data_IF_587353499861
#
_entry.id   IF_587353499861
#
_cell.length_a   1.000
_cell.length_b   1.000
_cell.length_c   1.000
_cell.angle_alpha   90.00
_cell.angle_beta   90.00
_cell.angle_gamma   90.00
#
_symmetry.space_group_name_H-M   'P 1'
#
loop_
_entity.id
_entity.type
_entity.pdbx_description
1 polymer ?
#
# COMPACT_ATOMS: atom_id res chain seq x y z
N UNK A 1 -27.35 -19.01 1.66
CA UNK A 1 -27.37 -17.39 1.68
C UNK A 1 -27.66 -16.99 3.37
N UNK A 2 -27.50 -16.21 4.06
CA UNK A 2 -28.42 -15.70 5.20
C UNK A 2 -28.33 -14.18 5.20
N UNK A 3 -28.90 -13.61 4.97
CA UNK A 3 -29.72 -11.93 4.71
C UNK A 3 -29.32 -11.02 6.46
N UNK A 4 -28.29 -10.51 5.98
CA UNK A 4 -27.58 -9.28 7.15
C UNK A 4 -28.53 -8.27 6.94
N UNK A 5 -29.64 -7.90 7.79
CA UNK A 5 -30.57 -6.60 7.72
C UNK A 5 -29.56 -5.72 8.06
N UNK A 6 -29.30 -4.79 8.53
CA UNK A 6 -28.95 -3.53 8.49
C UNK A 6 -29.95 -2.24 8.72
N UNK A 7 -30.35 -2.22 9.79
CA UNK A 7 -31.27 -1.10 10.71
C UNK A 7 -30.01 0.10 10.62
N UNK A 8 -30.39 1.42 10.25
CA UNK A 8 -30.07 2.53 10.26
C UNK A 8 -31.15 3.31 10.88
N UNK A 9 -30.90 4.15 12.04
CA UNK A 9 -31.76 4.89 12.40
C UNK A 9 -30.78 6.09 12.79
N UNK A 10 -31.39 7.12 11.80
CA UNK A 10 -31.10 8.94 11.23
C UNK A 10 -31.97 9.60 12.22
N UNK A 11 -31.33 9.92 13.16
CA UNK A 11 -31.52 11.27 14.20
C UNK A 11 -31.08 12.98 13.60
N UNK A 12 -31.99 13.45 12.72
CA UNK A 12 -31.97 14.51 11.96
C UNK A 12 -31.05 15.61 13.18
N UNK A 13 -29.79 16.54 13.24
CA UNK A 13 -29.14 17.67 14.05
C UNK A 13 -27.85 17.50 13.95
N UNK A 14 -26.95 18.50 13.41
CA UNK A 14 -25.48 18.04 12.71
C UNK A 14 -24.96 17.34 14.17
N UNK A 15 -24.93 16.04 13.89
CA UNK A 15 -23.38 15.68 14.70
C UNK A 15 -22.13 15.53 14.54
N UNK A 16 -21.14 15.43 15.00
CA UNK A 16 -19.36 14.94 14.46
C UNK A 16 -20.13 13.09 14.93
N UNK A 17 -20.57 12.39 13.69
CA UNK A 17 -21.29 11.48 13.58
C UNK A 17 -20.66 10.39 13.83
N UNK A 18 -20.30 10.03 15.13
CA UNK A 18 -19.68 9.11 15.65
C UNK A 18 -20.40 7.65 15.60
N UNK A 19 -19.89 7.08 14.55
CA UNK A 19 -20.42 5.80 14.37
C UNK A 19 -20.37 4.37 14.89
N UNK A 20 -21.34 3.58 15.40
CA UNK A 20 -21.23 2.08 16.43
C UNK A 20 -21.29 1.27 15.09
N UNK A 21 -20.79 0.33 15.28
CA UNK A 21 -20.75 -1.26 14.16
C UNK A 21 -21.44 -2.04 15.45
N UNK A 22 -22.22 -2.50 15.11
CA UNK A 22 -22.26 -4.21 16.25
C UNK A 22 -21.79 -5.15 15.34
N UNK A 23 -20.82 -5.96 15.49
CA UNK A 23 -20.27 -7.27 15.03
C UNK A 23 -20.63 -8.24 15.20
N UNK A 24 -21.13 -9.64 14.69
CA UNK A 24 -20.76 -10.57 15.61
C UNK A 24 -20.03 -12.01 14.53
N UNK A 25 -19.41 -12.65 14.67
CA UNK A 25 -18.90 -13.69 14.03
C UNK A 25 -19.07 -15.05 14.55
N UNK A 26 -19.08 -16.05 13.86
CA UNK A 26 -19.13 -17.42 14.55
C UNK A 26 -18.38 -18.20 13.43
N UNK A 27 -17.15 -18.82 14.01
CA UNK A 27 -16.73 -20.28 13.71
C UNK A 27 -16.87 -21.35 14.21
N UNK A 28 -16.80 -22.49 13.21
CA UNK A 28 -17.09 -23.66 14.06
C UNK A 28 -15.25 -24.00 13.50
N UNK A 29 -14.90 -25.46 14.62
CA UNK A 29 -14.00 -26.15 14.73
C UNK A 29 -13.70 -27.32 13.78
N UNK A 30 -12.61 -27.23 12.92
CA UNK A 30 -12.21 -28.42 12.50
C UNK A 30 -11.12 -29.26 13.20
N UNK A 31 -11.27 -30.42 12.50
CA UNK A 31 -10.82 -31.72 13.74
C UNK A 31 -9.39 -31.31 14.12
N UNK A 32 -9.13 -31.75 15.40
CA UNK A 32 -8.04 -30.83 16.34
C UNK A 32 -7.60 -29.68 16.66
N UNK A 33 -8.64 -28.26 16.33
CA UNK A 33 -8.33 -27.48 16.70
C UNK A 33 -8.70 -26.56 17.70
N UNK A 34 -8.02 -26.18 18.56
CA UNK A 34 -8.30 -25.44 19.55
C UNK A 34 -9.06 -24.71 19.70
N UNK A 35 -9.51 -23.64 20.73
CA UNK A 35 -10.26 -22.33 21.14
C UNK A 35 -9.59 -21.28 20.48
N UNK A 36 -8.07 -21.31 20.84
CA UNK A 36 -7.33 -19.89 20.53
C UNK A 36 -7.53 -19.91 18.30
N UNK A 37 -6.86 -21.39 18.16
CA UNK A 37 -7.23 -20.94 16.54
C UNK A 37 -8.63 -20.78 16.43
N UNK A 38 -9.78 -20.94 16.53
CA UNK A 38 -10.94 -21.03 15.66
C UNK A 38 -11.48 -19.60 16.44
N UNK A 39 -11.26 -19.48 17.43
CA UNK A 39 -11.63 -17.66 18.11
C UNK A 39 -10.75 -16.69 17.68
N UNK A 40 -9.20 -17.01 17.37
CA UNK A 40 -8.02 -16.30 16.57
C UNK A 40 -8.81 -15.79 15.07
N UNK A 41 -8.99 -17.01 14.38
CA UNK A 41 -9.67 -16.87 12.89
C UNK A 41 -10.85 -16.00 12.84
N UNK A 42 -12.15 -16.36 13.64
CA UNK A 42 -13.15 -15.70 14.25
C UNK A 42 -13.07 -14.11 14.41
N UNK A 43 -12.14 -13.89 14.77
CA UNK A 43 -11.82 -12.57 14.90
C UNK A 43 -11.20 -12.06 13.92
N UNK A 44 -9.87 -12.49 13.26
CA UNK A 44 -9.93 -11.86 11.90
C UNK A 44 -10.77 -11.82 11.00
N UNK A 45 -11.54 -12.57 10.56
CA UNK A 45 -12.52 -12.48 9.68
C UNK A 45 -13.57 -11.56 9.93
N UNK A 46 -13.80 -11.16 11.50
CA UNK A 46 -14.97 -10.00 12.14
C UNK A 46 -14.23 -8.78 11.46
N UNK A 47 -12.61 -8.29 12.29
CA UNK A 47 -12.36 -7.14 11.76
C UNK A 47 -11.58 -7.09 9.92
N UNK A 48 -12.06 -8.13 9.07
CA UNK A 48 -11.58 -7.77 7.55
C UNK A 48 -13.20 -7.52 7.37
N UNK A 49 -13.74 -7.92 7.72
CA UNK A 49 -15.73 -7.69 7.72
C UNK A 49 -15.92 -6.13 8.48
N UNK A 50 -15.23 -5.72 9.27
CA UNK A 50 -15.20 -4.41 9.78
C UNK A 50 -14.62 -3.42 8.58
N UNK A 51 -13.53 -3.87 8.57
CA UNK A 51 -12.53 -2.54 7.22
C UNK A 51 -13.67 -2.72 6.16
N UNK A 52 -13.85 -3.78 5.12
CA UNK A 52 -14.54 -3.27 4.40
C UNK A 52 -16.54 -2.39 4.62
N UNK A 53 -16.81 -2.67 5.57
CA UNK A 53 -17.70 -1.95 5.77
C UNK A 53 -17.37 -0.78 6.18
N UNK A 54 -16.35 -0.22 7.70
CA UNK A 54 -16.49 0.91 7.06
C UNK A 54 -15.30 2.36 5.74
N UNK A 55 -14.52 1.04 5.12
CA UNK A 55 -14.91 1.62 3.52
C UNK A 55 -15.71 2.35 2.64
N UNK A 56 -17.09 1.07 2.64
CA UNK A 56 -18.01 1.33 2.22
C UNK A 56 -18.62 2.84 2.64
N UNK A 57 -19.00 2.67 4.01
CA UNK A 57 -19.49 3.97 4.53
C UNK A 57 -18.35 5.15 4.54
N UNK A 58 -17.19 4.86 4.49
CA UNK A 58 -16.38 5.92 4.13
C UNK A 58 -16.68 6.85 2.92
N UNK A 59 -17.16 5.69 1.94
CA UNK A 59 -17.51 6.15 0.42
C UNK A 59 -18.00 6.95 0.19
N UNK A 60 -19.31 6.98 0.93
CA UNK A 60 -20.46 7.36 1.07
C UNK A 60 -20.33 9.10 1.37
N UNK A 61 -18.84 9.28 2.28
CA UNK A 61 -18.83 10.07 2.44
C UNK A 61 -18.20 11.76 1.83
N UNK A 62 -18.48 12.90 2.39
CA UNK A 62 -17.98 13.96 0.75
C UNK A 62 -16.18 13.94 0.32
N UNK A 63 -15.90 13.43 1.60
CA UNK A 63 -14.28 13.61 1.91
C UNK A 63 -13.53 12.72 1.12
N UNK A 64 -14.27 11.72 0.60
CA UNK A 64 -14.39 10.70 -0.05
C UNK A 64 -14.17 10.81 -1.74
N UNK A 65 -15.11 11.57 -1.53
CA UNK A 65 -15.82 11.72 -3.14
C UNK A 65 -14.64 12.72 -3.88
N UNK A 66 -14.18 13.65 -2.94
CA UNK A 66 -13.39 14.64 -3.40
C UNK A 66 -11.99 14.27 -3.59
N UNK A 67 -11.73 13.35 -2.94
CA UNK A 67 -10.25 12.62 -3.00
C UNK A 67 -10.43 11.65 -4.08
N UNK A 68 -11.54 10.85 -4.43
CA UNK A 68 -11.92 10.07 -5.75
C UNK A 68 -11.70 11.23 -7.22
N UNK A 69 -12.33 12.05 -6.98
CA UNK A 69 -12.20 13.37 -8.17
C UNK A 69 -10.71 13.73 -8.29
N UNK A 70 -9.88 14.32 -6.91
CA UNK A 70 -8.61 14.47 -7.55
C UNK A 70 -8.19 13.16 -8.07
N UNK A 71 -8.13 11.76 -7.66
CA UNK A 71 -7.67 10.88 -8.17
C UNK A 71 -7.77 10.86 -9.93
N UNK A 72 -9.18 10.97 -9.98
CA UNK A 72 -9.35 11.28 -11.57
C UNK A 72 -9.01 12.11 -12.24
N UNK A 73 -8.72 13.12 -12.14
CA UNK A 73 -7.82 14.32 -12.52
C UNK A 73 -6.62 14.52 -12.92
N UNK A 74 -6.05 13.03 -12.02
CA UNK A 74 -4.43 13.05 -12.27
C UNK A 74 -4.14 11.53 -13.15
N UNK A 75 -5.39 11.15 -13.45
CA UNK A 75 -5.64 9.98 -14.70
C UNK A 75 -5.18 8.50 -13.70
N UNK A 76 -5.17 8.79 -11.86
CA UNK A 76 -4.95 7.38 -11.15
C UNK A 76 -6.36 6.50 -11.34
N UNK A 77 -5.82 5.46 -11.36
CA UNK A 77 -7.06 4.35 -11.30
C UNK A 77 -7.54 4.30 -9.47
N UNK A 78 -9.24 4.32 -9.66
CA UNK A 78 -9.45 4.41 -8.23
C UNK A 78 -9.02 3.00 -7.24
N UNK A 79 -8.96 1.75 -7.76
CA UNK A 79 -8.17 1.08 -6.90
C UNK A 79 -6.98 1.46 -5.86
N UNK A 80 -6.01 2.44 -6.24
CA UNK A 80 -5.03 3.09 -5.78
C UNK A 80 -6.01 3.80 -3.93
N UNK A 81 -6.85 4.41 -4.59
CA UNK A 81 -7.28 4.95 -3.78
C UNK A 81 -8.16 4.41 -2.66
N UNK A 82 -8.78 2.61 -3.36
CA UNK A 82 -9.59 2.44 -2.35
C UNK A 82 -8.32 1.71 -1.57
N UNK A 83 -7.13 0.97 -1.62
CA UNK A 83 -6.20 0.18 -1.53
C UNK A 83 -5.44 1.05 -0.05
N UNK A 84 -5.17 2.52 -0.70
CA UNK A 84 -4.97 3.27 0.52
C UNK A 84 -5.69 3.19 1.89
N UNK A 85 -7.24 3.49 1.41
CA UNK A 85 -7.93 3.33 2.73
C UNK A 85 -8.26 2.26 3.53
N UNK A 86 -7.89 0.91 3.05
CA UNK A 86 -7.93 -0.38 3.33
C UNK A 86 -6.72 -0.43 4.15
N UNK A 87 -5.15 0.18 4.25
CA UNK A 87 -3.95 0.00 4.48
C UNK A 87 -4.47 0.68 5.83
N UNK A 88 -5.15 2.07 5.61
CA UNK A 88 -5.26 2.73 7.22
C UNK A 88 -5.95 2.22 7.77
N UNK A 89 -6.96 1.48 7.35
CA UNK A 89 -8.08 0.94 8.08
C UNK A 89 -7.60 -0.43 9.22
N UNK A 90 -6.64 -1.06 8.78
CA UNK A 90 -5.59 -2.36 8.94
C UNK A 90 -5.61 -2.18 10.55
N UNK A 91 -5.29 -0.83 11.41
CA UNK A 91 -5.34 -0.30 12.43
C UNK A 91 -6.41 -0.14 13.24
N UNK A 92 -7.75 0.07 12.72
CA UNK A 92 -9.02 -0.31 13.28
C UNK A 92 -9.08 -1.44 13.54
N UNK A 93 -9.56 -1.71 14.91
CA UNK A 93 -9.92 -3.09 15.65
C UNK A 93 -11.39 -3.00 16.53
N UNK A 94 -12.35 -3.63 15.88
CA UNK A 94 -13.51 -3.79 17.07
C UNK A 94 -12.96 -4.16 18.66
N UNK A 95 -13.82 -3.53 19.32
CA UNK A 95 -13.74 -3.76 20.99
C UNK A 95 -14.44 -5.31 21.18
N UNK A 96 -14.09 -6.38 21.49
CA UNK A 96 -14.65 -7.33 22.04
C UNK A 96 -15.84 -6.99 23.30
N UNK A 97 -16.81 -7.45 23.21
CA UNK A 97 -17.99 -7.34 24.57
C UNK A 97 -18.38 -8.65 24.65
N UNK A 98 -17.91 -9.76 24.19
CA UNK A 98 -17.80 -11.08 24.86
C UNK A 98 -17.14 -12.60 23.34
N UNK A 99 -16.78 -13.20 23.78
CA UNK A 99 -16.12 -14.52 23.43
C UNK A 99 -16.92 -15.72 24.10
N UNK A 100 -17.32 -16.87 23.31
CA UNK A 100 -18.11 -18.01 23.89
C UNK A 100 -17.44 -19.12 23.09
N UNK A 101 -16.89 -20.06 23.74
CA UNK A 101 -16.58 -21.09 23.52
C UNK A 101 -17.45 -22.19 23.51
N UNK A 102 -17.34 -23.25 22.83
CA UNK A 102 -17.94 -24.50 22.82
C UNK A 102 -17.71 -26.06 22.80
N UNK A 103 -16.76 -26.08 22.72
CA UNK A 103 -16.06 -26.91 22.21
C UNK A 103 -15.69 -27.31 20.56
N UNK A 104 -16.54 -27.07 19.91
CA UNK A 104 -16.83 -27.06 18.23
C UNK A 104 -17.51 -25.81 17.90
N UNK A 105 -17.18 -24.66 18.06
CA UNK A 105 -17.59 -23.34 17.75
C UNK A 105 -17.60 -22.37 19.07
N UNK A 106 -16.70 -21.25 17.81
CA UNK A 106 -16.34 -19.88 18.98
C UNK A 106 -17.71 -18.92 18.02
N UNK A 107 -17.77 -17.82 19.43
CA UNK A 107 -19.00 -16.76 18.96
C UNK A 107 -18.42 -15.88 19.57
N UNK A 108 -18.54 -14.70 18.73
CA UNK A 108 -17.61 -13.59 19.19
C UNK A 108 -18.85 -12.33 19.07
N UNK A 109 -18.71 -11.50 19.81
CA UNK A 109 -19.75 -9.93 19.80
C UNK A 109 -18.52 -9.46 20.12
N UNK A 110 -18.81 -8.27 18.86
CA UNK A 110 -17.84 -6.66 19.36
C UNK A 110 -18.71 -5.55 18.95
N UNK A 111 -18.15 -4.73 19.23
CA UNK A 111 -18.61 -3.00 18.81
C UNK A 111 -17.22 -2.24 18.24
N UNK A 112 -17.41 -1.56 17.05
CA UNK A 112 -16.58 -1.01 17.08
C UNK A 112 -17.29 0.68 17.11
N UNK A 113 -16.29 2.01 17.46
CA UNK A 113 -17.05 3.46 17.48
C UNK A 113 -15.92 4.10 16.82
N UNK A 114 -16.09 5.09 15.99
CA UNK A 114 -15.73 5.84 15.18
C UNK A 114 -15.89 7.11 15.18
N UNK A 115 -15.49 8.28 14.18
CA UNK A 115 -15.18 9.07 13.75
C UNK A 115 -15.12 8.73 12.26
N UNK A 116 -16.21 8.73 11.63
CA UNK A 116 -15.98 8.25 10.11
C UNK A 116 -15.57 9.39 8.92
N UNK A 117 -15.50 10.55 9.43
CA UNK A 117 -15.80 12.26 8.75
C UNK A 117 -13.66 12.21 8.79
N UNK A 118 -13.70 11.98 10.41
CA UNK A 118 -12.07 11.90 10.32
C UNK A 118 -11.15 10.26 10.00
N UNK A 119 -12.22 9.20 10.04
CA UNK A 119 -11.57 8.31 9.04
C UNK A 119 -11.55 8.55 7.25
N UNK A 120 -12.36 8.90 6.52
CA UNK A 120 -12.41 9.67 5.55
C UNK A 120 -11.30 10.86 5.47
N UNK A 121 -10.47 11.20 6.23
CA UNK A 121 -10.08 12.24 5.79
C UNK A 121 -7.99 11.43 6.22
N UNK A 122 -8.31 10.94 6.41
CA UNK A 122 -6.63 9.85 6.91
C UNK A 122 -5.95 9.81 5.64
N UNK A 123 -6.57 9.94 4.72
CA UNK A 123 -5.79 9.32 3.05
C UNK A 123 -5.67 10.69 2.55
N UNK A 124 -4.26 11.52 2.06
CA UNK A 124 -4.36 12.58 1.71
C UNK A 124 -4.88 13.03 0.64
N UNK A 125 -5.34 13.94 0.19
CA UNK A 125 -5.41 14.52 -1.67
C UNK A 125 -4.46 14.77 -1.79
N UNK A 126 -4.04 13.73 -3.15
CA UNK A 126 -2.64 14.15 -4.17
C UNK A 126 -2.72 15.06 -4.60
N UNK A 127 -1.65 15.82 -3.85
CA UNK A 127 -1.46 17.17 -4.68
C UNK A 127 -1.37 17.17 -5.92
N UNK A 128 -1.72 18.46 -6.60
CA UNK A 128 -1.47 18.45 -8.07
C UNK A 128 -0.43 18.54 -8.79
N UNK A 129 0.36 17.72 -9.10
CA UNK A 129 1.85 18.21 -9.76
C UNK A 129 1.59 19.21 -10.66
N UNK A 130 2.45 20.09 -10.47
CA UNK A 130 2.52 21.00 -11.74
C UNK A 130 2.55 20.65 -13.06
N UNK A 131 1.34 21.26 -13.77
CA UNK A 131 0.56 21.18 -15.72
C UNK A 131 0.82 19.39 -15.60
N UNK A 132 -0.34 19.26 -16.73
CA UNK A 132 -0.16 18.19 -17.79
C UNK A 132 0.82 17.88 -18.01
N UNK A 133 1.30 16.60 -17.81
CA UNK A 133 2.37 15.37 -18.97
C UNK A 133 2.21 16.73 -20.53
N UNK A 134 3.36 17.36 -20.21
CA UNK A 134 4.62 16.85 -21.94
C UNK A 134 4.31 15.74 -22.09
N UNK A 135 4.65 15.42 -23.54
CA UNK A 135 4.32 13.67 -24.12
C UNK A 135 5.83 13.17 -22.80
N UNK A 136 5.58 12.06 -22.58
CA UNK A 136 5.97 11.43 -21.40
C UNK A 136 7.83 11.30 -21.81
N UNK A 137 7.82 11.59 -23.19
CA UNK A 137 9.39 11.24 -24.02
C UNK A 137 9.39 12.53 -25.13
N UNK A 138 8.72 13.57 -25.76
CA UNK A 138 8.67 14.41 -26.89
C UNK A 138 10.33 14.92 -26.73
N UNK A 139 10.95 14.80 -27.97
CA UNK A 139 12.25 16.08 -28.12
C UNK A 139 12.38 17.01 -27.87
N UNK A 140 12.89 17.82 -26.76
CA UNK A 140 12.82 19.34 -26.77
C UNK A 140 12.71 20.33 -28.18
N UNK A 141 12.19 21.39 -27.92
CA UNK A 141 12.06 21.93 -29.39
C UNK A 141 13.14 22.32 -29.75
N UNK A 142 13.55 22.63 -30.87
CA UNK A 142 14.69 21.82 -32.03
C UNK A 142 15.93 20.98 -31.55
N UNK A 143 15.21 19.99 -31.34
CA UNK A 143 15.75 18.77 -31.59
C UNK A 143 15.28 17.93 -32.70
N UNK A 144 15.89 17.17 -33.22
CA UNK A 144 15.65 16.09 -34.24
C UNK A 144 15.13 14.71 -33.67
N UNK A 145 13.92 14.05 -34.21
CA UNK A 145 13.31 13.43 -33.08
C UNK A 145 14.70 11.78 -33.68
N UNK A 146 15.30 11.69 -34.29
CA UNK A 146 15.98 10.90 -34.83
C UNK A 146 17.53 10.90 -34.00
N UNK A 147 17.73 12.14 -33.48
CA UNK A 147 19.50 12.23 -32.78
C UNK A 147 18.77 12.17 -31.38
N UNK A 148 17.40 12.73 -30.65
CA UNK A 148 16.87 11.89 -29.75
C UNK A 148 16.69 10.85 -29.28
N UNK A 149 16.46 10.07 -30.03
CA UNK A 149 16.20 8.28 -30.30
C UNK A 149 17.89 7.54 -29.62
N UNK A 150 18.74 8.77 -30.67
CA UNK A 150 20.22 7.90 -30.11
C UNK A 150 20.32 8.39 -28.94
N UNK A 151 20.06 9.04 -28.05
CA UNK A 151 20.37 9.45 -26.41
C UNK A 151 19.50 8.20 -25.52
N UNK A 152 18.31 8.02 -25.89
CA UNK A 152 17.72 7.18 -25.81
C UNK A 152 18.01 6.22 -24.27
N UNK A 153 19.50 5.15 -24.35
CA UNK A 153 19.98 4.59 -23.68
C UNK A 153 20.22 5.55 -22.82
N UNK A 154 20.99 6.76 -22.80
CA UNK A 154 21.41 7.13 -21.58
C UNK A 154 20.83 7.85 -21.15
N UNK A 155 19.35 8.48 -21.45
CA UNK A 155 18.01 8.86 -20.70
C UNK A 155 17.43 8.22 -19.77
N UNK A 156 17.91 6.74 -20.53
CA UNK A 156 17.10 5.92 -19.50
C UNK A 156 18.09 5.20 -18.73
N UNK A 157 19.52 5.24 -18.44
CA UNK A 157 20.32 5.21 -17.62
C UNK A 157 20.21 6.50 -16.60
N UNK A 158 19.77 7.85 -16.91
CA UNK A 158 19.75 8.48 -16.27
C UNK A 158 18.68 9.03 -14.96
N UNK A 159 17.23 8.48 -15.94
CA UNK A 159 16.13 7.50 -15.48
C UNK A 159 16.21 6.90 -14.16
N UNK A 160 16.51 5.63 -14.27
CA UNK A 160 16.97 4.81 -13.63
C UNK A 160 18.15 5.01 -12.11
N UNK A 161 19.11 5.85 -12.30
CA UNK A 161 20.15 6.53 -11.11
C UNK A 161 19.07 7.30 -10.14
N UNK A 162 18.19 8.08 -10.96
CA UNK A 162 17.01 9.23 -10.12
C UNK A 162 16.52 7.75 -9.42
N UNK A 163 15.84 7.29 -9.66
CA UNK A 163 14.97 6.36 -9.21
C UNK A 163 16.13 5.42 -8.03
N UNK A 164 16.79 4.90 -8.72
CA UNK A 164 18.05 4.37 -7.45
C UNK A 164 18.26 5.32 -6.35
N UNK A 165 18.67 6.51 -6.73
CA UNK A 165 18.60 7.02 -5.19
C UNK A 165 17.56 7.18 -4.04
N UNK A 166 16.17 6.84 -4.54
CA UNK A 166 15.37 6.69 -3.81
C UNK A 166 15.04 5.20 -3.33
N UNK A 167 15.58 4.48 -3.96
CA UNK A 167 15.87 2.39 -3.46
C UNK A 167 17.11 2.76 -2.39
N UNK A 168 18.34 3.48 -2.53
CA UNK A 168 19.31 3.22 -1.70
C UNK A 168 18.38 3.41 0.01
N UNK A 169 17.96 5.06 -0.25
CA UNK A 169 16.71 5.67 0.56
C UNK A 169 15.82 4.44 1.53
N UNK A 170 15.41 3.51 0.72
CA UNK A 170 14.87 2.38 1.19
C UNK A 170 15.59 1.18 2.33
N UNK A 171 16.66 1.09 1.11
CA UNK A 171 17.27 0.36 1.51
C UNK A 171 18.21 0.41 3.14
N UNK A 172 18.57 1.26 3.33
CA UNK A 172 18.80 1.88 4.64
C UNK A 172 17.65 1.75 5.84
N UNK A 173 16.33 2.00 5.81
CA UNK A 173 15.60 1.94 6.14
C UNK A 173 15.07 0.00 6.62
N UNK A 174 15.07 -0.35 5.09
CA UNK A 174 14.91 -1.71 5.68
C UNK A 174 15.87 -2.28 6.74
N UNK A 175 17.68 -1.83 6.20
CA UNK A 175 18.65 -2.62 7.04
C UNK A 175 18.25 -2.42 8.42
N UNK A 176 17.71 -0.55 9.20
CA UNK A 176 17.52 -0.31 9.81
C UNK A 176 17.04 -1.46 10.82
N UNK A 177 15.74 -1.57 10.23
CA UNK A 177 14.94 -1.91 10.41
C UNK A 177 15.02 -3.58 10.97
N UNK A 178 15.81 -4.33 9.75
CA UNK A 178 16.27 -5.64 10.37
C UNK A 178 17.14 -6.11 11.07
N UNK A 179 18.08 -4.79 11.47
CA UNK A 179 19.43 -4.72 12.80
C UNK A 179 18.08 -4.46 13.93
N UNK A 180 17.11 -3.67 14.09
CA UNK A 180 16.55 -3.84 15.17
C UNK A 180 15.50 -4.92 15.31
N UNK A 181 15.18 -5.53 14.84
CA UNK A 181 14.10 -6.54 15.34
C UNK A 181 14.83 -8.47 14.72
N UNK A 182 15.89 -8.16 13.75
CA UNK A 182 15.84 -9.70 13.16
C UNK A 182 15.40 -10.19 11.86
N UNK A 183 14.23 -9.46 11.46
CA UNK A 183 13.50 -10.01 10.54
C UNK A 183 13.51 -8.63 9.94
N UNK A 184 13.11 -9.07 8.21
CA UNK A 184 12.86 -7.78 7.43
C UNK A 184 11.27 -7.68 7.44
N UNK A 185 10.89 -5.87 6.87
CA UNK A 185 10.29 -5.27 7.07
C UNK A 185 8.94 -6.18 5.98
N UNK A 186 7.43 -5.93 6.27
CA UNK A 186 6.89 -6.79 5.42
C UNK A 186 5.94 -5.78 5.02
N UNK A 187 6.36 -4.73 4.94
CA UNK A 187 5.21 -3.39 4.36
C UNK A 187 6.13 -2.02 4.64
N UNK A 188 6.20 -1.07 3.76
CA UNK A 188 6.70 0.34 3.80
C UNK A 188 6.16 1.22 5.34
N UNK A 189 5.26 0.50 5.62
CA UNK A 189 4.50 1.49 6.45
C UNK A 189 5.32 0.96 8.01
N UNK A 190 5.89 -0.36 8.18
CA UNK A 190 6.18 -0.59 9.21
C UNK A 190 7.88 -0.10 9.91
N UNK A 191 8.42 0.11 8.07
CA UNK A 191 9.37 1.39 8.14
C UNK A 191 9.27 2.64 8.64
N UNK A 192 7.86 2.66 8.84
CA UNK A 192 7.19 4.38 8.94
C UNK A 192 7.68 5.55 7.24
N UNK A 193 7.88 4.14 6.69
CA UNK A 193 7.69 4.94 4.77
C UNK A 193 6.35 5.14 4.25
N UNK A 194 5.98 6.31 4.60
CA UNK A 194 4.46 6.60 3.23
C UNK A 194 4.61 6.09 1.92
N UNK A 195 3.98 5.15 1.16
CA UNK A 195 3.97 4.89 -0.38
C UNK A 195 4.01 6.30 -1.09
N UNK A 196 3.21 7.23 -0.78
CA UNK A 196 3.29 8.65 -1.04
C UNK A 196 4.65 9.04 -1.41
N UNK A 197 5.29 9.20 -0.49
CA UNK A 197 7.09 9.08 -0.80
C UNK A 197 7.59 8.80 -1.71
N UNK A 198 6.97 7.54 -2.10
CA UNK A 198 7.73 6.47 -2.89
C UNK A 198 7.39 6.80 -4.03
N UNK A 199 6.12 6.97 -4.60
CA UNK A 199 5.50 6.60 -5.28
C UNK A 199 5.23 8.39 -6.12
N UNK A 200 4.91 8.20 -7.69
CA UNK A 200 5.43 9.28 -8.00
C UNK A 200 6.03 9.80 -9.57
N UNK A 201 6.86 10.81 -10.03
CA UNK A 201 7.21 10.36 -11.38
C UNK A 201 7.81 9.50 -12.29
N UNK A 202 8.45 8.99 -11.08
CA UNK A 202 9.36 7.76 -11.59
C UNK A 202 9.02 6.03 -11.17
N UNK A 203 8.40 6.16 -10.09
CA UNK A 203 7.79 5.23 -9.61
C UNK A 203 6.04 4.68 -9.41
N UNK A 204 6.01 4.03 -9.93
CA UNK A 204 4.50 3.82 -10.20
C UNK A 204 4.10 2.82 -8.82
N UNK A 205 4.84 1.88 -8.23
CA UNK A 205 4.12 1.27 -6.98
C UNK A 205 5.45 0.71 -7.16
N UNK A 206 5.70 0.54 -5.46
CA UNK A 206 7.11 0.06 -4.71
C UNK A 206 6.20 -1.38 -3.90
N UNK A 207 6.50 -2.62 -3.87
CA UNK A 207 6.28 -3.57 -3.22
C UNK A 207 7.47 -4.25 -2.29
N UNK A 208 7.80 -4.49 -0.68
CA UNK A 208 7.72 -5.28 -0.35
C UNK A 208 7.74 -6.93 -0.54
N UNK A 209 8.40 -7.73 -0.88
CA UNK A 209 8.37 -9.14 -1.07
C UNK A 209 9.64 -9.95 0.01
N UNK A 210 8.76 -11.23 0.40
CA UNK A 210 9.74 -12.11 1.35
C UNK A 210 11.24 -11.91 1.25
N UNK A 211 11.79 -12.16 2.08
CA UNK A 211 13.58 -11.69 2.70
C UNK A 211 13.73 -10.48 1.92
N UNK A 212 13.33 -9.51 2.20
CA UNK A 212 13.77 -8.39 2.46
C UNK A 212 13.80 -7.77 0.86
N UNK A 213 13.20 -8.50 -0.39
CA UNK A 213 13.04 -8.10 -1.58
C UNK A 213 12.25 -6.98 -1.84
N UNK A 214 12.85 -5.37 -2.30
CA UNK A 214 12.23 -3.99 -2.70
C UNK A 214 12.03 -4.23 -4.35
N UNK A 215 11.09 -4.49 -4.43
CA UNK A 215 10.33 -4.51 -6.38
C UNK A 215 9.86 -3.23 -6.53
N UNK A 216 10.10 -2.36 -7.71
CA UNK A 216 9.53 -1.38 -7.79
C UNK A 216 9.02 -1.69 -9.55
N UNK A 217 7.61 -0.60 -9.52
CA UNK A 217 7.29 -0.77 -10.90
C UNK A 217 8.01 0.71 -11.32
N UNK A 218 8.03 0.51 -12.68
CA UNK A 218 8.97 2.24 -12.77
C UNK A 218 7.70 3.06 -13.55
N UNK A 219 7.96 4.30 -13.51
CA UNK A 219 7.15 5.11 -14.42
C UNK A 219 7.91 6.22 -15.43
N UNK A 220 6.93 7.39 -15.77
CA UNK A 220 7.01 8.17 -16.84
C UNK A 220 7.88 7.16 -17.89
N UNK A 221 9.43 7.86 -18.76
CA UNK A 221 9.94 6.91 -19.50
C UNK A 221 10.26 5.41 -19.63
N UNK A 222 10.30 4.82 -18.39
CA UNK A 222 10.11 3.25 -17.90
C UNK A 222 9.23 2.43 -17.77
N UNK A 223 7.96 3.45 -17.98
CA UNK A 223 6.88 2.61 -17.51
C UNK A 223 6.79 1.21 -18.20
N UNK A 224 6.43 0.52 -17.29
CA UNK A 224 6.33 -0.89 -18.42
C UNK A 224 7.22 -1.73 -17.35
N UNK A 225 8.72 -1.22 -17.74
CA UNK A 225 10.09 -1.99 -16.91
C UNK A 225 10.03 -1.76 -15.36
N UNK A 226 10.64 -2.92 -14.52
CA UNK A 226 10.65 -2.90 -13.54
C UNK A 226 11.89 -3.02 -12.52
N UNK A 227 12.45 -2.26 -11.74
CA UNK A 227 13.71 -2.70 -10.80
C UNK A 227 13.81 -3.16 -9.94
N UNK A 228 14.24 -4.50 -9.44
CA UNK A 228 14.19 -5.46 -7.78
C UNK A 228 15.52 -5.37 -6.90
N UNK A 229 15.73 -5.19 -5.75
CA UNK A 229 16.66 -5.31 -5.26
C UNK A 229 16.52 -6.27 -3.96
N UNK A 230 17.18 -6.76 -3.70
CA UNK A 230 17.29 -8.19 -2.02
C UNK A 230 18.90 -7.86 -1.80
N UNK A 231 18.67 -8.11 -0.47
CA UNK A 231 19.72 -7.64 0.21
C UNK A 231 19.97 -9.46 0.05
N UNK A 232 21.70 -9.76 -0.15
CA UNK A 232 22.37 -10.64 -0.26
C UNK A 232 23.36 -10.85 1.43
N UNK A 233 23.94 -11.57 1.98
CA UNK A 233 24.33 -12.02 3.05
C UNK A 233 25.99 -11.84 2.85
N UNK A 234 26.35 -10.82 3.15
CA UNK A 234 27.86 -10.43 3.06
C UNK A 234 28.38 -11.06 4.30
N UNK A 235 29.90 -11.09 4.19
CA UNK A 235 30.31 -11.32 5.05
C UNK A 235 30.39 -10.80 6.19
N UNK A 236 30.90 -11.29 7.10
CA UNK A 236 31.73 -10.32 8.55
C UNK A 236 29.83 -9.55 9.37
N UNK A 237 28.92 -9.99 8.77
CA UNK A 237 27.32 -9.53 9.35
C UNK A 237 27.50 -8.33 8.54
N UNK A 238 28.17 -8.19 7.50
CA UNK A 238 27.38 -6.92 6.27
C UNK A 238 26.29 -7.38 5.92
N UNK A 239 25.49 -6.60 5.46
CA UNK A 239 23.94 -6.69 4.84
C UNK A 239 24.09 -6.33 3.71
N UNK A 240 25.05 -6.66 2.08
CA UNK A 240 25.17 -6.16 0.87
C UNK A 240 23.82 -6.39 -0.15
N UNK A 241 23.82 -5.93 -0.88
CA UNK A 241 22.59 -5.65 -1.59
C UNK A 241 22.54 -5.83 -3.29
N UNK A 242 21.87 -6.75 -4.03
CA UNK A 242 22.18 -6.93 -5.22
C UNK A 242 20.84 -6.03 -5.68
N UNK A 243 21.31 -5.92 -6.96
CA UNK A 243 19.63 -5.35 -8.09
C UNK A 243 19.33 -5.84 -9.15
N UNK A 244 18.49 -5.92 -9.96
CA UNK A 244 17.93 -6.09 -11.42
C UNK A 244 17.35 -5.40 -12.03
N UNK A 245 17.16 -5.25 -12.91
CA UNK A 245 16.22 -4.83 -13.90
C UNK A 245 15.91 -4.82 -15.19
N UNK A 246 14.58 -4.55 -15.75
CA UNK A 246 14.09 -5.14 -17.12
C UNK A 246 14.56 -4.08 -18.07
N UNK A 247 15.66 -2.64 -17.94
CA UNK A 247 15.35 -1.90 -18.77
C UNK A 247 16.66 -2.71 -19.15
N UNK A 248 16.63 -2.60 -20.81
CA UNK A 248 17.40 -2.77 -22.05
C UNK A 248 18.65 -1.64 -21.69
N UNK A 249 19.81 -1.80 -21.10
CA UNK A 249 20.74 -0.62 -21.29
C UNK A 249 22.19 -1.26 -22.03
N UNK A 250 22.11 -2.06 -22.62
CA UNK A 250 23.02 -2.66 -23.50
C UNK A 250 24.48 -3.23 -22.70
N UNK A 251 25.24 -3.85 -23.17
CA UNK A 251 26.12 -4.60 -22.23
C UNK A 251 26.48 -4.81 -21.16
N UNK A 252 26.59 -3.51 -20.73
CA UNK A 252 26.47 -3.33 -19.44
C UNK A 252 25.56 -2.64 -18.36
N UNK A 253 24.95 -3.63 -17.55
CA UNK A 253 23.69 -3.56 -16.82
C UNK A 253 23.71 -2.63 -15.40
N UNK A 254 22.68 -1.65 -15.61
CA UNK A 254 22.78 -0.88 -14.90
C UNK A 254 22.87 -1.18 -13.21
N UNK A 255 22.82 -2.28 -12.73
CA UNK A 255 23.06 -2.60 -11.18
C UNK A 255 24.14 -3.24 -11.34
N UNK A 256 25.18 -3.12 -12.17
CA UNK A 256 26.74 -3.54 -11.83
C UNK A 256 27.65 -2.96 -11.11
N UNK A 257 26.76 -1.49 -11.20
CA UNK A 257 27.94 -0.05 -11.18
C UNK A 257 26.38 0.86 -9.89
N UNK A 258 25.56 0.06 -9.81
CA UNK A 258 24.69 0.86 -9.03
C UNK A 258 24.57 0.96 -7.42
N UNK A 259 25.62 -0.42 -7.24
CA UNK A 259 26.33 -0.93 -5.74
C UNK A 259 27.31 0.20 -4.89
#
# INVERSE_FOLDING_TARGET
>A
MRIVIAAMLLVLGAPVMAMSLALAKVERAGQGETEQQVCGRALQLMTEELHVSLLSVIAATDEYRQRQQAYKKQDRPESLLRDAYLSQLQTETPSLQGQRWTGSRCSLRARYEGDIDALARRVAIPETPASPSEPRDAPPPGIDPKTWELFSSSRDRSELAQTFSTVNALRMHMTEYYLSGGTWPDSLTDMGVAQEQVIGKRIKRAYLLDGGMLKLELAGRLDGHQLTTWPVEGGMQRIEWECSTTVNLGAQGFCTYAE
#
